data_IF_490107505913
#
_entry.id   IF_490107505913
#
_cell.length_a   1.000
_cell.length_b   1.000
_cell.length_c   1.000
_cell.angle_alpha   90.00
_cell.angle_beta   90.00
_cell.angle_gamma   90.00
#
_symmetry.space_group_name_H-M   'P 1'
#
loop_
_entity.id
_entity.type
_entity.pdbx_description
1 polymer ?
#
# COMPACT_ATOMS: atom_id res chain seq x y z
N UNK A 1 0.46 29.88 -10.05
CA UNK A 1 -0.95 29.68 -10.02
C UNK A 1 -1.28 28.54 -10.35
N UNK A 2 -1.30 26.97 -9.97
CA UNK A 2 -1.55 26.11 -10.74
C UNK A 2 -3.26 26.16 -10.01
N UNK A 3 -4.01 26.24 -11.04
CA UNK A 3 -5.56 25.69 -10.80
C UNK A 3 -6.16 24.43 -10.58
N UNK A 4 -6.85 24.55 -9.41
CA UNK A 4 -7.73 23.25 -8.33
C UNK A 4 -8.07 22.67 -9.11
N UNK A 5 -8.08 22.48 -10.77
CA UNK A 5 -8.48 20.73 -11.38
C UNK A 5 -7.15 19.93 -12.48
N UNK A 6 -6.11 20.30 -11.52
CA UNK A 6 -4.88 19.28 -11.52
C UNK A 6 -5.20 17.86 -10.97
N UNK A 7 -6.02 16.91 -11.19
CA UNK A 7 -5.62 15.93 -10.71
C UNK A 7 -3.94 15.57 -10.67
N UNK A 8 -4.02 15.35 -8.98
CA UNK A 8 -2.50 15.34 -8.76
C UNK A 8 -2.26 13.93 -8.71
N UNK A 9 -2.45 13.26 -10.15
CA UNK A 9 -2.25 12.04 -10.68
C UNK A 9 -3.08 11.05 -9.23
N UNK A 10 -4.26 11.18 -8.84
CA UNK A 10 -4.63 10.62 -7.56
C UNK A 10 -6.01 10.43 -7.57
N UNK A 11 -6.90 9.78 -7.78
CA UNK A 11 -8.43 9.50 -7.70
C UNK A 11 -8.81 9.58 -6.14
N UNK A 12 -9.33 10.74 -5.74
CA UNK A 12 -9.99 10.32 -4.77
C UNK A 12 -11.23 10.04 -4.25
N UNK A 13 -11.50 9.16 -2.82
CA UNK A 13 -12.32 8.40 -2.54
C UNK A 13 -12.86 8.91 -0.92
N UNK A 14 -14.17 9.67 -1.05
CA UNK A 14 -14.85 9.90 0.20
C UNK A 14 -15.86 9.45 0.89
N UNK A 15 -16.03 9.86 2.32
CA UNK A 15 -17.30 8.88 2.42
C UNK A 15 -16.80 7.32 3.01
N UNK A 16 -15.57 7.26 3.61
CA UNK A 16 -15.24 5.93 4.44
C UNK A 16 -16.17 5.76 5.49
N UNK A 17 -16.59 4.32 5.49
CA UNK A 17 -17.77 4.34 6.65
C UNK A 17 -16.78 3.70 7.86
N UNK A 18 -17.14 4.87 8.68
CA UNK A 18 -17.08 4.85 9.76
C UNK A 18 -17.79 4.61 11.38
N UNK A 19 -17.35 4.49 12.53
CA UNK A 19 -18.37 4.43 13.60
C UNK A 19 -18.89 5.96 13.99
N UNK A 20 -19.72 5.74 14.23
CA UNK A 20 -20.60 7.20 14.94
C UNK A 20 -19.89 7.95 16.22
N UNK A 21 -18.97 6.82 17.06
CA UNK A 21 -17.83 7.30 17.92
C UNK A 21 -16.74 7.83 17.23
N UNK A 22 -16.26 7.52 16.26
CA UNK A 22 -14.94 8.18 15.70
C UNK A 22 -15.78 9.88 15.06
N UNK A 23 -14.20 10.99 15.30
CA UNK A 23 -14.36 11.67 15.14
C UNK A 23 -13.67 12.07 13.65
N UNK A 24 -12.86 11.46 13.81
CA UNK A 24 -11.78 11.14 12.41
C UNK A 24 -12.19 12.00 11.05
N UNK A 25 -11.62 12.55 10.39
CA UNK A 25 -11.88 12.52 8.79
C UNK A 25 -10.58 11.60 7.88
N UNK A 26 -11.82 10.71 7.40
CA UNK A 26 -10.73 9.71 6.56
C UNK A 26 -11.06 9.70 5.00
N UNK A 27 -9.94 10.07 4.17
CA UNK A 27 -9.44 9.71 3.35
C UNK A 27 -9.39 8.62 2.32
N UNK A 28 -9.32 8.06 1.39
CA UNK A 28 -8.91 7.32 0.27
C UNK A 28 -8.57 8.01 -0.81
N UNK A 29 -7.22 7.47 -1.02
CA UNK A 29 -6.41 8.23 -2.58
C UNK A 29 -6.15 7.19 -3.02
N UNK A 30 -6.01 6.61 -4.28
CA UNK A 30 -5.74 5.90 -5.40
C UNK A 30 -4.30 6.67 -6.49
N UNK A 31 -2.98 6.55 -5.96
CA UNK A 31 -2.21 7.19 -6.41
C UNK A 31 -2.17 6.91 -8.51
N UNK A 32 -1.75 7.31 -9.01
CA UNK A 32 -1.13 7.18 -10.59
C UNK A 32 -0.69 6.11 -11.01
N UNK A 33 0.39 5.41 -9.70
CA UNK A 33 1.38 4.57 -9.37
C UNK A 33 0.24 3.12 -9.27
N UNK A 34 -0.97 3.59 -9.04
CA UNK A 34 -1.85 2.22 -8.74
C UNK A 34 -1.63 2.28 -6.92
N UNK A 35 -0.66 2.69 -6.30
CA UNK A 35 -1.06 2.60 -4.79
C UNK A 35 -2.03 3.05 -3.97
N UNK A 36 -3.06 2.16 -3.08
CA UNK A 36 -3.71 2.97 -2.48
C UNK A 36 -3.45 3.35 -0.84
N UNK A 37 -3.61 4.76 -0.90
CA UNK A 37 -3.47 5.09 0.63
C UNK A 37 -4.87 5.16 1.14
N UNK A 38 -4.77 5.50 2.71
CA UNK A 38 -5.62 5.74 3.47
C UNK A 38 -5.12 7.17 4.19
N UNK A 39 -5.60 8.28 3.99
CA UNK A 39 -5.78 9.54 4.78
C UNK A 39 -6.53 9.48 5.86
N UNK A 40 -5.91 9.55 7.18
CA UNK A 40 -6.51 9.86 8.82
C UNK A 40 -5.94 11.55 9.19
N UNK A 41 -7.20 12.29 9.17
CA UNK A 41 -7.02 13.37 9.91
C UNK A 41 -7.83 13.30 11.14
N UNK A 42 -6.64 13.29 12.33
CA UNK A 42 -7.05 13.53 13.95
C UNK A 42 -6.57 14.74 14.21
N UNK A 43 -7.44 15.87 14.37
CA UNK A 43 -6.92 17.09 14.97
C UNK A 43 -6.66 17.26 16.25
N UNK A 44 -7.08 15.91 17.24
CA UNK A 44 -6.71 16.04 18.57
C UNK A 44 -5.06 14.78 18.74
N UNK A 45 -4.63 14.52 17.50
CA UNK A 45 -3.56 13.41 17.92
C UNK A 45 -1.93 14.56 18.56
N UNK A 46 -1.32 13.83 19.38
CA UNK A 46 -0.24 14.21 19.78
C UNK A 46 0.90 13.89 18.99
N UNK A 47 0.65 12.55 18.37
CA UNK A 47 1.39 11.54 17.50
C UNK A 47 1.50 10.81 16.11
N UNK A 48 1.55 11.69 15.31
CA UNK A 48 1.33 10.78 13.99
C UNK A 48 2.38 9.60 13.71
N UNK A 49 1.50 8.83 12.92
CA UNK A 49 1.72 8.12 12.66
C UNK A 49 1.41 7.55 10.83
N UNK A 50 2.84 6.67 10.27
CA UNK A 50 2.20 6.25 9.05
C UNK A 50 2.69 4.29 9.07
N UNK A 51 2.19 3.61 7.92
CA UNK A 51 2.29 2.18 7.57
C UNK A 51 2.30 2.17 6.25
N UNK A 52 3.09 1.30 5.88
CA UNK A 52 3.36 0.90 4.28
C UNK A 52 3.20 -0.93 4.55
N UNK A 53 2.13 -1.30 3.81
CA UNK A 53 1.97 -2.83 3.09
C UNK A 53 2.71 -2.92 1.77
N UNK A 54 3.92 -3.37 1.64
CA UNK A 54 4.01 -4.09 0.65
C UNK A 54 3.82 -5.31 0.39
N UNK A 55 2.65 -5.77 -0.17
CA UNK A 55 2.66 -7.00 -0.63
C UNK A 55 3.61 -8.19 -1.37
N UNK A 56 4.45 -8.58 -0.59
CA UNK A 56 5.92 -9.78 -1.20
C UNK A 56 5.58 -11.09 -0.73
N UNK A 57 5.49 -11.99 -0.71
CA UNK A 57 5.65 -12.89 -0.20
C UNK A 57 7.26 -13.80 -0.36
N UNK A 58 7.05 -14.06 1.26
CA UNK A 58 8.53 -14.95 1.65
C UNK A 58 8.86 -16.04 0.78
N UNK A 59 7.67 -16.57 0.99
CA UNK A 59 7.55 -17.79 -0.68
C UNK A 59 8.55 -17.77 -1.73
N UNK A 60 8.45 -16.86 -2.28
CA UNK A 60 9.08 -16.03 -3.70
C UNK A 60 10.51 -16.58 -3.29
N UNK A 61 11.14 -16.31 -2.21
CA UNK A 61 12.37 -16.36 -1.74
C UNK A 61 13.28 -17.77 -1.55
N UNK A 62 12.23 -18.49 -0.91
CA UNK A 62 12.03 -20.32 -0.22
C UNK A 62 12.09 -21.13 -1.37
N UNK A 63 12.06 -20.28 -2.80
CA UNK A 63 12.21 -21.72 -3.94
C UNK A 63 14.13 -22.00 -3.70
N UNK A 64 14.13 -23.13 -3.30
CA UNK A 64 15.67 -23.61 -3.40
C UNK A 64 15.86 -23.46 -5.39
N UNK A 65 17.14 -23.16 -5.50
CA UNK A 65 17.70 -23.88 -6.97
C UNK A 65 17.79 -24.84 -6.58
N UNK A 66 16.38 -25.67 -7.15
CA UNK A 66 16.60 -27.15 -7.39
C UNK A 66 17.08 -27.39 -9.08
N UNK A 67 18.08 -27.24 -9.35
CA UNK A 67 18.55 -27.85 -10.36
C UNK A 67 19.27 -29.25 -10.57
N UNK A 68 18.68 -29.91 -11.51
CA UNK A 68 19.22 -30.96 -10.93
C UNK A 68 20.79 -31.27 -11.45
N UNK A 69 21.09 -31.36 -10.46
CA UNK A 69 22.44 -31.81 -9.87
C UNK A 69 22.77 -32.97 -11.08
N UNK A 70 23.56 -32.76 -11.85
CA UNK A 70 23.90 -33.70 -13.08
C UNK A 70 24.44 -35.49 -12.23
N UNK A 71 23.38 -35.94 -13.28
CA UNK A 71 23.45 -37.12 -13.22
C UNK A 71 24.80 -38.18 -13.36
N UNK A 72 25.06 -38.74 -12.89
CA UNK A 72 26.60 -39.60 -12.67
C UNK A 72 26.24 -40.59 -14.19
N UNK A 73 27.28 -40.02 -15.08
CA UNK A 73 28.00 -40.82 -16.06
C UNK A 73 28.96 -41.88 -15.54
N UNK A 74 28.31 -43.34 -16.03
CA UNK A 74 29.66 -44.10 -15.56
C UNK A 74 30.28 -44.47 -16.57
N UNK A 75 31.46 -44.48 -17.16
CA UNK A 75 32.58 -45.62 -17.21
C UNK A 75 33.67 -45.76 -16.52
#
# INVERSE_FOLDING_TARGET
>A
MPSLDADHGARVYDHIIQSESDKNLYQGLELSNGMKVLLISDPTTDKSAAALNVQVALLWISIPWRGPFYKKRGT
#
